data_IF_947360531164
#
_entry.id   IF_947360531164
#
_cell.length_a   1.000
_cell.length_b   1.000
_cell.length_c   1.000
_cell.angle_alpha   90.00
_cell.angle_beta   90.00
_cell.angle_gamma   90.00
#
_symmetry.space_group_name_H-M   'P 1'
#
loop_
_entity.id
_entity.type
_entity.pdbx_description
1 polymer ?
#
# COMPACT_ATOMS: atom_id res chain seq x y z
N UNK A 1 11.67 -34.37 -44.51
CA UNK A 1 12.95 -34.42 -45.11
C UNK A 1 13.27 -33.59 -46.36
N UNK A 2 12.92 -32.84 -46.83
CA UNK A 2 12.93 -31.75 -47.70
C UNK A 2 13.74 -30.50 -47.19
N UNK A 3 13.41 -30.02 -45.92
CA UNK A 3 13.68 -28.81 -45.32
C UNK A 3 15.36 -29.02 -44.47
N UNK A 4 15.16 -30.60 -44.06
CA UNK A 4 16.46 -30.51 -43.67
C UNK A 4 17.65 -30.63 -44.67
N UNK A 5 17.46 -30.59 -45.64
CA UNK A 5 18.69 -30.65 -47.05
C UNK A 5 19.09 -29.85 -47.59
N UNK A 6 18.48 -28.57 -46.57
CA UNK A 6 19.16 -26.84 -47.17
C UNK A 6 19.90 -26.20 -45.82
N UNK A 7 19.84 -26.95 -44.78
CA UNK A 7 20.86 -26.58 -43.44
C UNK A 7 22.28 -27.63 -43.91
N UNK A 8 22.33 -28.75 -44.24
CA UNK A 8 22.99 -29.40 -44.11
C UNK A 8 24.25 -28.83 -45.54
N UNK A 9 23.49 -28.31 -46.69
CA UNK A 9 24.41 -27.87 -47.96
C UNK A 9 25.20 -26.69 -47.51
N UNK A 10 24.82 -25.82 -46.63
CA UNK A 10 25.58 -24.85 -46.00
C UNK A 10 26.72 -25.28 -45.17
N UNK A 11 26.33 -25.89 -44.41
CA UNK A 11 27.54 -26.31 -43.20
C UNK A 11 28.69 -26.85 -43.62
N UNK A 12 28.18 -27.84 -45.10
CA UNK A 12 29.68 -28.55 -45.91
C UNK A 12 30.45 -27.71 -46.57
N UNK A 13 30.29 -26.42 -46.90
CA UNK A 13 31.24 -25.38 -47.49
C UNK A 13 32.11 -24.47 -46.92
N UNK A 14 31.98 -24.62 -45.64
CA UNK A 14 33.32 -24.48 -44.38
C UNK A 14 34.18 -24.95 -43.95
N UNK A 15 34.16 -26.29 -44.57
CA UNK A 15 35.36 -27.24 -43.45
C UNK A 15 36.16 -28.32 -44.83
N UNK A 16 37.03 -27.96 -45.28
CA UNK A 16 37.28 -28.85 -46.77
C UNK A 16 38.21 -30.02 -46.41
N UNK A 17 37.45 -31.16 -45.97
CA UNK A 17 38.31 -32.18 -45.80
C UNK A 17 37.63 -33.40 -46.28
N UNK A 18 37.84 -34.16 -46.82
CA UNK A 18 37.36 -35.52 -47.56
C UNK A 18 37.39 -36.89 -47.07
N UNK A 19 35.88 -37.56 -47.59
CA UNK A 19 35.13 -38.11 -46.67
C UNK A 19 35.63 -39.49 -46.15
N UNK A 20 36.91 -40.06 -46.49
CA UNK A 20 37.78 -41.09 -45.82
C UNK A 20 37.99 -40.89 -44.55
N UNK A 21 38.05 -39.70 -43.92
CA UNK A 21 38.38 -39.52 -42.51
C UNK A 21 37.58 -40.21 -41.45
N UNK A 22 36.80 -40.72 -41.67
CA UNK A 22 35.15 -41.11 -40.93
C UNK A 22 35.30 -41.83 -40.42
N UNK A 23 35.99 -42.45 -39.93
CA UNK A 23 35.99 -43.97 -39.84
C UNK A 23 36.51 -44.60 -38.16
N UNK A 24 37.08 -42.92 -37.21
CA UNK A 24 37.03 -43.18 -35.61
C UNK A 24 35.89 -41.69 -35.49
N UNK A 25 34.80 -42.45 -34.87
CA UNK A 25 33.91 -41.23 -33.90
C UNK A 25 32.75 -41.36 -33.78
N UNK A 26 31.72 -42.67 -34.46
CA UNK A 26 30.65 -43.16 -34.01
C UNK A 26 29.84 -42.56 -32.63
N UNK A 27 30.43 -42.96 -32.02
CA UNK A 27 30.83 -43.38 -30.41
C UNK A 27 31.32 -41.67 -29.97
N UNK A 28 31.83 -40.39 -30.66
CA UNK A 28 32.11 -39.57 -29.82
C UNK A 28 31.06 -38.05 -30.67
N UNK A 29 30.71 -38.84 -31.65
CA UNK A 29 29.19 -37.74 -32.76
C UNK A 29 27.89 -38.44 -31.73
N UNK A 30 27.66 -39.44 -31.36
CA UNK A 30 26.81 -40.15 -30.62
C UNK A 30 26.56 -39.03 -29.56
N UNK A 31 27.91 -39.56 -28.37
CA UNK A 31 28.49 -38.34 -27.04
C UNK A 31 28.05 -36.91 -26.93
N UNK A 32 28.09 -36.18 -28.45
CA UNK A 32 28.21 -35.61 -28.31
C UNK A 32 26.53 -34.65 -28.86
N UNK A 33 26.17 -35.34 -29.74
CA UNK A 33 24.27 -35.34 -29.94
C UNK A 33 23.80 -35.72 -28.37
N UNK A 34 24.41 -36.63 -27.47
CA UNK A 34 23.93 -36.56 -26.03
C UNK A 34 24.45 -35.38 -25.44
N UNK A 35 25.52 -34.47 -25.50
CA UNK A 35 25.37 -33.68 -24.73
C UNK A 35 25.05 -32.52 -25.04
N UNK A 36 24.43 -32.11 -26.55
CA UNK A 36 23.81 -30.52 -27.15
C UNK A 36 22.72 -30.32 -26.17
N UNK A 37 21.60 -31.33 -26.47
CA UNK A 37 20.62 -30.89 -25.45
C UNK A 37 21.14 -30.50 -23.83
N UNK A 38 22.20 -30.91 -23.50
CA UNK A 38 22.46 -30.73 -21.94
C UNK A 38 23.21 -29.35 -21.68
N UNK A 39 24.05 -28.65 -22.97
CA UNK A 39 24.91 -27.64 -23.33
C UNK A 39 23.54 -26.61 -23.50
N UNK A 40 22.83 -27.07 -24.88
CA UNK A 40 22.26 -25.93 -25.27
C UNK A 40 21.20 -25.39 -24.58
N UNK A 41 20.15 -26.80 -23.92
CA UNK A 41 19.25 -25.70 -22.60
C UNK A 41 19.68 -24.64 -21.70
N UNK A 42 21.13 -24.60 -21.16
CA UNK A 42 21.24 -23.98 -20.25
C UNK A 42 22.03 -22.65 -21.34
N UNK A 43 22.60 -23.04 -22.05
CA UNK A 43 23.12 -21.28 -22.78
C UNK A 43 21.89 -20.90 -23.72
N UNK A 44 20.29 -21.65 -23.72
CA UNK A 44 19.47 -21.14 -24.48
C UNK A 44 18.73 -20.51 -22.77
N UNK A 45 18.89 -20.66 -22.30
CA UNK A 45 18.13 -19.92 -21.16
C UNK A 45 18.88 -18.76 -20.55
N UNK A 46 20.41 -18.82 -20.83
CA UNK A 46 21.34 -17.75 -20.11
C UNK A 46 21.49 -17.21 -21.54
N UNK A 47 21.39 -17.49 -22.41
CA UNK A 47 20.63 -16.52 -23.58
C UNK A 47 19.45 -15.76 -23.70
N UNK A 48 18.53 -16.32 -23.00
CA UNK A 48 17.01 -15.88 -22.87
C UNK A 48 16.90 -15.16 -21.83
N UNK A 49 17.74 -15.58 -20.63
CA UNK A 49 17.68 -14.76 -19.39
C UNK A 49 18.67 -13.25 -19.55
N UNK A 50 19.80 -13.46 -20.74
CA UNK A 50 20.64 -12.44 -20.71
C UNK A 50 19.77 -11.29 -21.36
N UNK A 51 18.84 -11.81 -22.34
CA UNK A 51 18.24 -11.30 -23.23
C UNK A 51 17.17 -9.93 -23.12
N UNK A 52 15.88 -11.24 -21.77
CA UNK A 52 15.42 -10.43 -20.86
C UNK A 52 15.67 -9.74 -19.89
N UNK A 53 17.00 -9.67 -19.63
CA UNK A 53 17.73 -8.92 -18.57
C UNK A 53 18.45 -7.95 -19.58
N UNK A 54 18.69 -7.74 -20.85
CA UNK A 54 18.97 -6.85 -21.56
C UNK A 54 17.37 -5.53 -21.95
N UNK A 55 16.49 -6.74 -22.18
CA UNK A 55 14.91 -5.83 -22.32
C UNK A 55 14.56 -5.10 -21.02
N UNK A 56 14.90 -5.56 -20.04
CA UNK A 56 14.78 -4.89 -18.43
C UNK A 56 15.73 -3.94 -18.17
N UNK A 57 17.04 -4.17 -18.46
CA UNK A 57 17.92 -3.48 -18.11
C UNK A 57 17.53 -1.92 -19.20
N UNK A 58 16.54 -2.10 -20.06
CA UNK A 58 16.04 -0.74 -21.11
C UNK A 58 14.86 -0.14 -20.86
N UNK A 59 14.96 -0.54 -19.03
CA UNK A 59 13.33 0.41 -18.80
C UNK A 59 13.80 1.80 -17.99
N UNK A 60 14.02 2.50 -18.84
CA UNK A 60 14.45 3.87 -18.56
C UNK A 60 13.44 4.94 -18.71
N UNK A 61 11.99 4.92 -18.47
CA UNK A 61 11.46 6.28 -18.24
C UNK A 61 11.03 6.16 -16.78
N UNK A 62 10.73 6.70 -16.03
CA UNK A 62 10.37 6.86 -14.82
C UNK A 62 8.32 6.53 -14.56
N UNK A 63 7.81 6.78 -15.21
CA UNK A 63 6.48 6.57 -15.28
C UNK A 63 6.65 4.73 -14.83
N UNK A 64 7.49 4.13 -15.86
CA UNK A 64 7.29 2.53 -16.19
C UNK A 64 7.82 2.23 -14.66
N UNK A 65 8.47 3.05 -13.72
CA UNK A 65 9.11 2.74 -12.39
C UNK A 65 8.03 2.40 -11.74
N UNK A 66 7.33 4.08 -11.53
CA UNK A 66 5.78 4.38 -11.22
C UNK A 66 4.62 3.10 -11.33
N UNK A 67 4.53 2.74 -12.45
CA UNK A 67 3.91 1.99 -12.99
C UNK A 67 4.10 0.35 -12.24
N UNK A 68 5.22 0.16 -11.79
CA UNK A 68 5.74 -1.37 -11.16
C UNK A 68 5.53 -1.37 -9.87
N UNK A 69 6.19 0.21 -9.53
CA UNK A 69 5.70 0.02 -7.82
C UNK A 69 4.48 0.16 -7.49
N UNK A 70 3.54 0.91 -7.95
CA UNK A 70 2.05 0.53 -7.54
C UNK A 70 1.61 -0.57 -8.04
N UNK A 71 2.15 -1.49 -9.15
CA UNK A 71 1.37 -2.76 -9.16
C UNK A 71 1.70 -3.43 -8.42
N UNK A 72 3.55 -3.66 -7.52
CA UNK A 72 3.96 -3.87 -6.19
C UNK A 72 2.71 -3.81 -5.43
N UNK A 73 2.19 -2.90 -4.90
CA UNK A 73 1.34 -2.77 -3.86
C UNK A 73 0.03 -3.20 -4.09
N UNK A 74 -0.22 -3.12 -5.27
CA UNK A 74 -1.79 -3.33 -5.49
C UNK A 74 -1.35 -5.09 -5.49
N UNK A 75 -0.30 -5.69 -5.81
CA UNK A 75 -0.38 -7.28 -6.19
C UNK A 75 -0.39 -7.81 -4.41
N UNK A 76 0.04 -7.11 -3.57
CA UNK A 76 0.28 -7.23 -2.23
C UNK A 76 -1.01 -7.38 -1.48
N UNK A 77 -2.33 -6.45 -2.06
CA UNK A 77 -3.24 -6.31 -1.67
C UNK A 77 -4.03 -7.28 -2.17
N UNK A 78 -4.16 -7.24 -3.69
CA UNK A 78 -5.21 -8.12 -4.35
C UNK A 78 -4.75 -9.41 -4.57
N UNK A 79 -3.21 -9.47 -5.35
CA UNK A 79 -2.88 -10.81 -6.03
C UNK A 79 -2.20 -12.24 -5.23
N UNK A 80 -2.70 -12.86 -6.36
CA UNK A 80 -2.58 -14.31 -5.71
C UNK A 80 -1.81 -15.42 -7.02
N UNK A 81 -0.27 -15.88 -6.19
CA UNK A 81 0.02 -16.77 -6.46
C UNK A 81 0.32 -18.37 -5.93
N UNK A 82 -0.21 -18.99 -7.27
CA UNK A 82 -0.92 -20.66 -7.12
C UNK A 82 -0.28 -21.75 -8.34
N UNK A 83 -0.24 -22.73 -7.35
CA UNK A 83 0.35 -24.25 -8.10
C UNK A 83 -1.30 -25.00 -8.05
N UNK A 84 -0.97 -24.95 -9.49
CA UNK A 84 -2.45 -26.31 -9.70
C UNK A 84 -2.02 -27.32 -10.31
N UNK A 85 -2.59 -28.53 -10.08
CA UNK A 85 -2.45 -29.89 -9.59
C UNK A 85 -2.92 -30.84 -11.20
N UNK A 86 -2.43 -30.94 -12.17
CA UNK A 86 -2.97 -31.39 -12.86
C UNK A 86 -2.81 -33.18 -13.16
N UNK A 87 -3.63 -34.17 -13.62
CA UNK A 87 -3.46 -35.03 -14.10
C UNK A 87 -1.93 -35.78 -14.49
N UNK A 88 -1.69 -34.90 -15.45
CA UNK A 88 -0.09 -35.13 -16.21
C UNK A 88 0.76 -33.96 -15.78
N UNK A 89 0.74 -33.40 -14.56
CA UNK A 89 1.80 -32.67 -13.90
C UNK A 89 0.89 -31.21 -13.10
N UNK A 90 1.84 -30.38 -13.14
CA UNK A 90 1.20 -29.28 -12.20
C UNK A 90 1.19 -27.67 -13.20
N UNK A 91 0.32 -26.59 -13.13
CA UNK A 91 0.08 -25.62 -13.96
C UNK A 91 0.76 -24.60 -12.81
N UNK A 92 1.16 -23.00 -13.30
CA UNK A 92 1.66 -22.06 -12.51
C UNK A 92 0.81 -21.02 -13.03
N UNK A 93 0.08 -20.51 -11.73
CA UNK A 93 -0.99 -19.06 -12.10
C UNK A 93 -0.62 -17.96 -10.75
N UNK A 94 -0.41 -17.08 -11.93
CA UNK A 94 -0.45 -15.84 -10.92
C UNK A 94 -1.62 -15.31 -11.98
N UNK A 95 -2.49 -14.57 -10.44
CA UNK A 95 -3.86 -14.02 -10.59
C UNK A 95 -4.29 -12.54 -9.66
N UNK A 96 -5.39 -12.26 -10.36
CA UNK A 96 -6.35 -10.79 -9.64
C UNK A 96 -7.00 -10.94 -9.91
N UNK A 97 -7.88 -11.00 -8.53
CA UNK A 97 -9.75 -10.87 -8.93
C UNK A 97 -10.08 -9.75 -8.37
N UNK A 98 -11.08 -9.15 -9.09
CA UNK A 98 -11.98 -8.04 -8.65
C UNK A 98 -13.04 -7.85 -8.78
N UNK A 99 -14.12 -6.98 -8.29
CA UNK A 99 -15.12 -6.68 -8.13
C UNK A 99 -15.37 -6.43 -10.35
N UNK A 100 -16.44 -6.35 -10.72
CA UNK A 100 -16.44 -6.01 -12.13
C UNK A 100 -16.10 -4.50 -12.04
N UNK A 101 -16.45 -4.04 -11.16
CA UNK A 101 -16.54 -2.84 -11.46
C UNK A 101 -14.83 -1.83 -11.80
N UNK A 102 -14.16 -2.70 -11.13
CA UNK A 102 -12.91 -2.26 -11.72
C UNK A 102 -12.19 -3.49 -12.26
N UNK A 103 -13.04 -3.75 -13.61
CA UNK A 103 -12.91 -4.12 -15.20
C UNK A 103 -11.10 -3.48 -15.61
N UNK A 104 -11.92 -2.30 -15.51
CA UNK A 104 -9.94 -1.13 -16.12
C UNK A 104 -9.44 -1.66 -15.87
N UNK A 105 -9.21 -1.98 -13.96
CA UNK A 105 -8.06 -2.00 -13.31
C UNK A 105 -7.11 -3.26 -14.21
N UNK A 106 -7.65 -4.23 -14.28
CA UNK A 106 -7.22 -4.99 -14.84
C UNK A 106 -6.78 -5.19 -16.04
N UNK A 107 -7.52 -4.20 -17.08
CA UNK A 107 -7.29 -4.28 -18.62
C UNK A 107 -6.21 -3.23 -18.51
N UNK A 108 -5.84 -2.27 -17.65
CA UNK A 108 -4.97 -1.41 -17.69
C UNK A 108 -3.37 -1.82 -17.19
N UNK A 109 -3.84 -3.36 -16.48
CA UNK A 109 -2.16 -3.97 -15.60
C UNK A 109 -1.94 -5.00 -17.06
N UNK A 110 -3.12 -5.58 -17.79
CA UNK A 110 -3.04 -5.98 -18.92
C UNK A 110 -1.97 -5.58 -19.69
N UNK A 111 -2.67 -4.32 -20.17
CA UNK A 111 -2.11 -3.58 -21.18
C UNK A 111 -0.52 -3.25 -20.91
N UNK A 112 -0.26 -2.62 -19.55
CA UNK A 112 1.05 -1.87 -19.22
C UNK A 112 2.10 -3.38 -19.51
N UNK A 113 1.57 -4.55 -18.78
CA UNK A 113 2.39 -5.75 -18.65
C UNK A 113 2.80 -6.50 -20.39
N UNK A 114 1.82 -6.26 -21.24
CA UNK A 114 1.74 -6.87 -22.72
C UNK A 114 1.43 -8.20 -22.59
N UNK A 115 0.94 -9.04 -21.44
CA UNK A 115 0.65 -10.32 -21.37
C UNK A 115 -0.34 -10.95 -20.67
N UNK A 116 -0.54 -12.04 -20.56
CA UNK A 116 -1.90 -12.54 -19.94
C UNK A 116 -3.26 -12.19 -20.33
N UNK A 117 -4.59 -12.97 -19.43
CA UNK A 117 -5.52 -12.27 -20.07
C UNK A 117 -6.38 -11.87 -18.79
N UNK A 118 -8.17 -11.35 -19.48
CA UNK A 118 -8.70 -11.04 -19.02
C UNK A 118 -9.61 -10.76 -18.90
N UNK A 119 -10.53 -11.58 -17.91
CA UNK A 119 -11.86 -12.31 -18.59
C UNK A 119 -12.83 -11.62 -17.20
N UNK A 120 -13.91 -11.90 -17.40
CA UNK A 120 -14.98 -11.23 -16.57
C UNK A 120 -16.32 -12.64 -16.16
N UNK A 121 -16.38 -12.67 -15.11
CA UNK A 121 -17.72 -13.63 -14.51
C UNK A 121 -18.73 -13.32 -13.37
N UNK A 122 -20.07 -13.57 -14.09
CA UNK A 122 -21.25 -12.53 -12.94
C UNK A 122 -20.40 -11.03 -12.54
N UNK A 123 -20.36 -10.76 -11.41
CA UNK A 123 -19.93 -9.59 -10.46
C UNK A 123 -18.60 -9.49 -10.59
N UNK A 124 -18.01 -10.61 -11.30
CA UNK A 124 -15.96 -10.77 -10.76
C UNK A 124 -15.37 -10.20 -11.93
N UNK A 125 -13.98 -9.81 -12.04
CA UNK A 125 -13.18 -9.99 -13.34
C UNK A 125 -11.74 -10.95 -12.40
N UNK A 126 -11.50 -11.51 -13.60
CA UNK A 126 -10.39 -12.04 -13.17
C UNK A 126 -9.16 -11.33 -14.26
N UNK A 127 -7.79 -10.82 -13.76
CA UNK A 127 -6.12 -11.38 -14.64
C UNK A 127 -5.40 -12.40 -14.33
N UNK A 128 -5.63 -13.31 -15.57
CA UNK A 128 -4.60 -14.68 -15.56
C UNK A 128 -3.42 -14.59 -16.21
N UNK A 129 -2.17 -14.94 -15.64
CA UNK A 129 -1.52 -15.77 -15.86
C UNK A 129 -0.88 -17.04 -15.87
N UNK A 130 -1.40 -17.42 -16.98
CA UNK A 130 -1.00 -19.26 -16.70
C UNK A 130 0.44 -19.58 -18.20
N UNK A 131 0.37 -19.11 -19.12
CA UNK A 131 1.24 -19.57 -20.40
C UNK A 131 2.90 -19.61 -19.40
N UNK A 132 3.55 -20.37 -19.70
CA UNK A 132 4.74 -20.73 -19.05
C UNK A 132 5.95 -19.37 -19.10
N UNK A 133 5.94 -18.80 -20.80
CA UNK A 133 6.82 -17.68 -21.33
C UNK A 133 6.22 -16.26 -20.19
N UNK A 134 4.77 -16.45 -19.77
CA UNK A 134 3.99 -15.19 -19.12
C UNK A 134 4.65 -15.05 -17.73
N UNK A 135 4.65 -16.45 -16.97
CA UNK A 135 4.88 -16.79 -16.10
C UNK A 135 6.80 -16.32 -15.55
N UNK A 136 7.00 -16.84 -16.72
CA UNK A 136 8.55 -16.13 -16.28
C UNK A 136 9.23 -15.13 -16.04
N UNK A 137 8.21 -14.05 -16.89
CA UNK A 137 7.95 -12.78 -16.89
C UNK A 137 7.66 -12.20 -15.83
N UNK A 138 6.29 -12.57 -15.17
CA UNK A 138 6.09 -12.38 -13.49
C UNK A 138 7.16 -12.36 -12.63
N UNK A 139 8.16 -14.07 -12.91
CA UNK A 139 9.12 -13.98 -12.18
C UNK A 139 10.25 -13.04 -12.20
N UNK A 140 10.78 -12.56 -13.15
CA UNK A 140 11.41 -11.76 -13.52
C UNK A 140 11.01 -10.26 -13.00
N UNK A 141 9.97 -9.81 -13.01
CA UNK A 141 9.42 -8.41 -12.29
C UNK A 141 9.86 -8.58 -10.84
N UNK A 142 8.84 -9.65 -9.92
CA UNK A 142 9.00 -9.73 -8.91
C UNK A 142 10.43 -9.88 -8.11
N UNK A 143 11.72 -10.59 -9.00
CA UNK A 143 13.13 -10.64 -8.02
C UNK A 143 13.39 -8.92 -8.95
N UNK A 144 13.19 -8.33 -9.64
CA UNK A 144 13.62 -6.65 -9.45
C UNK A 144 12.79 -5.48 -8.62
N UNK A 145 11.81 -6.02 -8.56
CA UNK A 145 10.33 -5.51 -7.89
C UNK A 145 9.85 -6.47 -6.45
N UNK A 146 10.28 -6.38 -5.48
CA UNK A 146 10.31 -6.84 -4.09
C UNK A 146 9.03 -6.69 -3.64
N UNK A 147 8.06 -7.82 -3.38
CA UNK A 147 6.63 -7.58 -2.86
C UNK A 147 7.04 -7.48 -1.33
N UNK A 148 6.28 -6.60 -0.73
CA UNK A 148 6.65 -6.13 1.00
C UNK A 148 5.25 -7.37 1.63
N UNK A 149 4.46 -8.09 1.67
CA UNK A 149 3.27 -8.25 2.56
C UNK A 149 3.83 -10.40 2.40
N UNK A 150 3.22 -10.72 3.33
CA UNK A 150 3.21 -12.11 3.08
C UNK A 150 2.84 -12.80 1.66
N UNK A 151 2.42 -12.30 0.88
CA UNK A 151 2.36 -12.67 -0.83
C UNK A 151 3.90 -12.41 -1.45
N UNK A 152 5.09 -12.10 -0.82
CA UNK A 152 6.31 -12.52 -1.19
C UNK A 152 6.70 -13.64 -0.57
N UNK A 153 6.65 -14.61 0.15
CA UNK A 153 6.40 -15.93 0.50
C UNK A 153 6.24 -17.14 -0.51
N UNK A 154 4.83 -16.67 -0.64
CA UNK A 154 4.21 -17.36 -1.91
C UNK A 154 4.47 -17.24 -3.29
N UNK A 155 4.93 -15.57 -3.51
CA UNK A 155 5.99 -15.66 -4.77
C UNK A 155 6.80 -16.40 -4.74
N UNK A 156 7.95 -16.86 -3.47
CA UNK A 156 9.26 -17.11 -3.54
C UNK A 156 8.87 -18.55 -3.77
N UNK A 157 8.18 -19.36 -2.92
CA UNK A 157 7.96 -21.22 -3.31
C UNK A 157 7.00 -21.32 -4.16
N UNK A 158 6.23 -20.51 -5.36
CA UNK A 158 5.98 -20.22 -6.93
C UNK A 158 7.22 -20.43 -7.83
N UNK A 159 8.52 -19.62 -7.40
CA UNK A 159 9.04 -19.26 -8.28
C UNK A 159 10.27 -20.48 -8.21
N UNK A 160 10.53 -21.43 -6.59
CA UNK A 160 11.27 -22.29 -6.38
C UNK A 160 10.18 -23.35 -6.83
N UNK A 161 8.95 -23.84 -7.16
CA UNK A 161 8.59 -25.12 -7.70
C UNK A 161 8.47 -24.71 -9.55
N UNK A 162 8.28 -23.73 -9.39
CA UNK A 162 8.28 -23.66 -11.15
C UNK A 162 9.70 -23.60 -11.87
N UNK A 163 10.44 -23.30 -10.73
CA UNK A 163 11.75 -23.56 -11.36
C UNK A 163 12.81 -25.50 -11.62
N UNK A 164 12.23 -25.51 -10.57
CA UNK A 164 11.81 -27.12 -10.02
C UNK A 164 11.13 -28.26 -11.07
N UNK A 165 10.15 -27.43 -12.10
CA UNK A 165 9.27 -27.95 -13.13
C UNK A 165 9.92 -27.63 -14.30
N UNK A 166 10.14 -26.28 -14.48
CA UNK A 166 10.24 -26.28 -15.49
C UNK A 166 11.98 -27.04 -15.82
N UNK A 167 13.24 -26.67 -15.41
CA UNK A 167 14.11 -27.75 -15.75
C UNK A 167 14.26 -29.03 -15.95
N UNK A 168 13.21 -30.21 -15.27
CA UNK A 168 12.85 -31.13 -15.46
C UNK A 168 13.25 -32.20 -16.94
N UNK A 169 14.03 -33.06 -16.79
CA UNK A 169 14.09 -33.98 -17.62
C UNK A 169 12.53 -34.75 -17.57
N UNK A 170 11.91 -35.06 -16.77
CA UNK A 170 11.33 -36.18 -16.44
C UNK A 170 9.88 -35.78 -15.20
N UNK A 171 9.62 -35.98 -14.73
CA UNK A 171 8.33 -35.72 -13.71
C UNK A 171 8.40 -37.34 -13.18
N UNK A 172 9.57 -36.93 -12.32
CA UNK A 172 9.38 -38.90 -11.83
C UNK A 172 8.41 -38.17 -10.08
N UNK A 173 8.20 -39.37 -9.52
CA UNK A 173 7.47 -39.46 -7.99
C UNK A 173 8.16 -38.65 -7.40
N UNK A 174 9.31 -38.62 -7.01
CA UNK A 174 10.56 -37.73 -6.00
C UNK A 174 10.16 -36.01 -6.37
N UNK A 175 10.34 -35.58 -7.66
CA UNK A 175 9.81 -34.08 -8.13
C UNK A 175 8.25 -33.80 -8.01
N UNK A 176 7.34 -34.74 -8.15
CA UNK A 176 6.30 -34.61 -8.19
C UNK A 176 5.57 -34.16 -6.35
N UNK A 177 6.24 -35.23 -5.33
CA UNK A 177 5.86 -34.63 -4.10
C UNK A 177 7.02 -33.51 -3.63
N UNK A 178 8.51 -33.26 -3.92
CA UNK A 178 9.03 -31.57 -3.82
C UNK A 178 7.90 -30.34 -3.82
N UNK A 179 7.15 -30.44 -4.81
CA UNK A 179 6.52 -29.82 -5.70
C UNK A 179 5.30 -29.69 -5.40
N UNK A 180 4.92 -30.38 -4.57
CA UNK A 180 3.33 -31.06 -4.20
C UNK A 180 3.64 -30.61 -2.59
N UNK A 181 4.89 -30.65 -1.61
CA UNK A 181 5.00 -30.03 -0.31
C UNK A 181 5.10 -28.56 -0.45
N UNK A 182 5.90 -28.05 -1.54
CA UNK A 182 5.83 -26.25 -1.56
C UNK A 182 4.66 -26.17 -1.38
N UNK A 183 3.59 -26.49 -2.83
CA UNK A 183 2.41 -26.07 -2.78
C UNK A 183 1.69 -26.35 -1.18
N UNK A 184 1.33 -27.55 -0.69
CA UNK A 184 0.93 -27.30 0.47
C UNK A 184 1.80 -26.40 1.89
N UNK A 185 2.69 -25.61 1.59
CA UNK A 185 3.38 -24.59 2.31
C UNK A 185 2.94 -23.28 2.04
N UNK A 186 1.95 -23.37 1.08
CA UNK A 186 1.63 -22.03 0.22
C UNK A 186 0.11 -21.29 0.91
N UNK A 187 0.05 -19.99 0.53
CA UNK A 187 -1.26 -19.76 0.72
C UNK A 187 -1.79 -19.62 1.77
N UNK A 188 -3.42 -20.22 2.15
CA UNK A 188 -3.70 -20.29 2.99
C UNK A 188 -3.57 -21.13 4.25
N UNK A 189 -2.64 -22.27 3.88
CA UNK A 189 -1.89 -23.60 4.39
C UNK A 189 -0.32 -22.98 4.70
N UNK A 190 0.13 -21.75 4.97
CA UNK A 190 1.10 -20.93 5.35
C UNK A 190 0.81 -21.06 6.84
N UNK A 191 2.11 -21.30 7.48
CA UNK A 191 2.60 -21.23 9.09
C UNK A 191 3.65 -19.87 9.14
N UNK A 192 4.55 -20.01 8.50
CA UNK A 192 5.53 -19.38 8.42
C UNK A 192 5.58 -18.03 7.55
N UNK A 193 5.27 -17.07 8.35
CA UNK A 193 5.16 -15.35 8.11
C UNK A 193 6.57 -14.50 8.22
N UNK A 194 7.32 -15.30 8.31
CA UNK A 194 9.19 -14.43 8.58
C UNK A 194 9.10 -13.64 7.30
N UNK A 195 9.25 -12.61 7.29
CA UNK A 195 8.74 -11.58 6.24
C UNK A 195 10.53 -11.81 6.04
N UNK A 196 10.85 -11.24 5.23
CA UNK A 196 12.70 -10.30 4.71
C UNK A 196 12.22 -8.79 4.73
N UNK A 197 13.10 -8.03 4.80
CA UNK A 197 13.34 -6.59 4.41
C UNK A 197 11.92 -5.89 4.26
N UNK A 198 11.22 -4.97 4.37
CA UNK A 198 10.07 -4.26 4.06
C UNK A 198 10.28 -2.89 3.60
N UNK A 199 10.21 -2.92 2.09
CA UNK A 199 10.53 -1.34 1.42
C UNK A 199 9.59 -0.53 0.84
N UNK A 200 9.08 0.37 1.60
CA UNK A 200 7.78 0.95 1.13
C UNK A 200 8.21 2.34 0.10
N UNK A 201 7.48 2.24 -0.47
CA UNK A 201 7.23 3.51 -1.72
C UNK A 201 6.00 3.91 -1.73
N UNK A 202 5.81 5.68 -2.50
CA UNK A 202 4.61 6.22 -2.45
C UNK A 202 3.59 5.68 -3.12
N UNK A 203 4.39 5.23 -4.38
CA UNK A 203 3.92 4.53 -5.57
C UNK A 203 3.24 2.93 -4.87
N UNK A 204 3.93 2.22 -4.50
CA UNK A 204 3.87 0.90 -3.70
C UNK A 204 2.14 1.23 -2.52
N UNK A 205 2.76 2.24 -1.84
CA UNK A 205 1.82 2.50 -0.89
C UNK A 205 0.27 2.95 -1.43
N UNK A 206 -0.01 3.56 -2.45
CA UNK A 206 -1.02 3.94 -3.11
C UNK A 206 -1.73 2.77 -3.70
N UNK A 207 -1.01 1.52 -4.57
CA UNK A 207 -1.49 0.41 -5.32
C UNK A 207 -1.81 -0.70 -3.76
N UNK A 208 -1.49 -0.29 -2.51
CA UNK A 208 -1.64 -1.14 -1.52
C UNK A 208 -2.61 -0.57 -1.34
N UNK A 209 -3.24 0.74 -1.41
CA UNK A 209 -4.46 1.50 -0.23
C UNK A 209 -5.11 1.10 -1.47
N UNK A 210 -5.44 1.03 -2.86
CA UNK A 210 -5.57 1.10 -3.76
C UNK A 210 -6.68 -0.27 -3.86
N UNK A 211 -6.11 -1.39 -3.29
CA UNK A 211 -6.54 -2.87 -3.25
C UNK A 211 -6.96 -3.21 -1.58
N UNK A 212 -6.19 -2.82 -0.44
CA UNK A 212 -6.88 -3.00 1.18
C UNK A 212 -6.82 -2.01 1.78
N UNK A 213 -7.00 -0.32 1.12
CA UNK A 213 -6.88 0.60 2.14
C UNK A 213 -8.62 0.64 2.10
N UNK A 214 -9.18 1.77 3.68
CA UNK A 214 -10.78 2.04 3.02
C UNK A 214 -10.55 3.39 3.62
N UNK A 215 -11.43 4.25 2.91
CA UNK A 215 -11.58 5.80 3.40
C UNK A 215 -13.19 5.63 4.04
N UNK A 216 -13.74 6.15 5.33
CA UNK A 216 -14.84 6.12 6.09
C UNK A 216 -15.28 7.10 6.19
N UNK A 217 -16.71 7.21 7.10
CA UNK A 217 -17.02 8.21 7.62
C UNK A 217 -17.68 8.05 8.89
N UNK A 218 -17.64 8.24 9.89
CA UNK A 218 -18.80 7.97 11.01
C UNK A 218 -19.43 8.71 11.12
N UNK A 219 -20.82 8.79 10.75
CA UNK A 219 -22.04 9.39 10.68
C UNK A 219 -22.53 9.98 11.52
N UNK A 220 -22.67 8.89 12.90
CA UNK A 220 -22.89 9.47 13.76
C UNK A 220 -22.07 10.72 14.64
N UNK A 221 -21.22 10.19 14.60
CA UNK A 221 -19.69 11.66 15.15
C UNK A 221 -19.12 12.57 14.01
N UNK A 222 -19.39 12.32 12.87
CA UNK A 222 -19.23 12.83 11.85
C UNK A 222 -17.52 12.90 11.43
N UNK A 223 -16.88 11.90 12.10
CA UNK A 223 -15.76 11.23 11.97
C UNK A 223 -14.88 10.51 10.88
N UNK A 224 -14.33 11.37 10.11
CA UNK A 224 -13.96 10.92 8.70
C UNK A 224 -12.82 9.61 9.11
N UNK A 225 -12.35 8.68 9.02
CA UNK A 225 -11.26 7.59 9.13
C UNK A 225 -10.88 7.05 8.07
N UNK A 226 -9.07 6.83 7.60
CA UNK A 226 -8.45 6.16 6.66
C UNK A 226 -8.44 4.61 7.83
N UNK A 227 -8.42 3.74 7.14
CA UNK A 227 -8.01 2.34 7.47
C UNK A 227 -7.27 1.22 6.50
N UNK A 228 -6.29 0.56 7.02
CA UNK A 228 -6.29 -0.90 6.68
C UNK A 228 -6.35 -1.81 7.12
N UNK A 229 -7.15 -3.27 6.86
CA UNK A 229 -7.58 -4.19 8.04
C UNK A 229 -6.15 -5.37 7.23
N UNK A 230 -5.79 -6.22 7.99
CA UNK A 230 -4.94 -7.01 7.29
C UNK A 230 -4.96 -8.05 8.53
N UNK A 231 -4.77 -9.33 8.19
CA UNK A 231 -4.31 -10.34 9.10
C UNK A 231 -3.11 -10.44 10.23
N UNK A 232 -3.30 -10.22 11.62
CA UNK A 232 -2.77 -10.42 12.85
C UNK A 232 -0.75 -10.58 12.52
N UNK A 233 -0.90 -11.86 11.30
CA UNK A 233 0.53 -12.12 10.86
C UNK A 233 1.10 -10.88 10.03
N UNK A 234 0.37 -10.33 9.82
CA UNK A 234 0.96 -9.13 8.90
C UNK A 234 1.16 -7.85 9.47
N UNK A 235 1.20 -7.59 10.96
CA UNK A 235 1.32 -6.48 11.99
C UNK A 235 2.40 -6.24 11.16
N UNK A 236 3.96 -6.37 11.32
CA UNK A 236 5.32 -5.94 10.81
C UNK A 236 4.59 -5.09 9.70
N UNK A 237 3.53 -5.15 8.50
CA UNK A 237 3.87 -4.53 7.51
C UNK A 237 2.72 -3.04 7.40
N UNK A 238 1.88 -3.37 8.50
CA UNK A 238 1.58 -2.32 9.23
C UNK A 238 1.96 -1.26 10.00
N UNK A 239 3.06 -1.96 10.53
CA UNK A 239 3.82 -1.05 11.33
C UNK A 239 4.67 -0.36 10.32
N UNK A 240 5.70 -1.30 9.50
CA UNK A 240 6.04 -0.65 7.65
C UNK A 240 5.74 0.82 7.03
N UNK A 241 4.23 0.57 7.06
CA UNK A 241 3.41 1.44 6.35
C UNK A 241 3.21 2.57 7.30
N UNK A 242 3.26 2.68 9.23
CA UNK A 242 3.29 3.63 9.93
C UNK A 242 4.56 4.53 9.93
N UNK A 243 5.62 3.56 9.87
CA UNK A 243 6.93 4.48 10.08
C UNK A 243 7.38 5.13 8.45
N UNK A 244 6.90 4.14 7.80
CA UNK A 244 6.72 4.92 6.02
C UNK A 244 6.05 6.90 6.29
N UNK A 245 4.92 6.88 6.30
CA UNK A 245 4.39 8.01 7.02
C UNK A 245 4.67 8.79 7.62
N UNK A 246 5.09 8.37 9.02
CA UNK A 246 5.95 8.88 9.88
C UNK A 246 7.18 9.50 9.13
N UNK A 247 7.79 9.57 8.18
CA UNK A 247 8.74 10.07 7.58
C UNK A 247 8.77 10.77 6.80
N UNK A 248 7.76 10.41 5.65
CA UNK A 248 7.96 10.86 4.45
C UNK A 248 6.34 12.02 4.23
N UNK A 249 5.79 12.55 5.55
CA UNK A 249 4.48 13.16 5.26
C UNK A 249 5.17 14.69 5.50
N UNK A 250 6.29 15.32 5.89
CA UNK A 250 7.02 16.45 6.00
C UNK A 250 6.69 17.08 7.08
N UNK A 251 6.32 16.14 8.24
CA UNK A 251 5.83 16.63 9.57
C UNK A 251 7.04 17.95 10.01
N UNK A 252 6.29 18.93 11.01
CA UNK A 252 7.65 19.86 11.62
C UNK A 252 7.85 18.84 12.94
N UNK A 253 8.53 19.48 13.90
CA UNK A 253 9.39 18.39 14.83
C UNK A 253 8.27 18.27 15.91
N UNK A 254 7.26 19.16 16.25
CA UNK A 254 6.57 19.10 17.30
C UNK A 254 5.01 18.57 17.00
N UNK A 255 5.02 18.12 15.53
CA UNK A 255 4.13 17.06 14.99
C UNK A 255 4.57 15.80 14.78
N UNK A 256 5.97 15.26 14.63
CA UNK A 256 6.68 14.37 14.74
C UNK A 256 6.42 13.85 16.64
N UNK A 257 7.06 14.79 17.26
CA UNK A 257 6.79 14.21 18.77
C UNK A 257 5.52 13.94 18.98
N UNK A 258 4.45 14.30 18.67
CA UNK A 258 3.25 14.02 18.89
C UNK A 258 2.95 12.89 18.29
N UNK A 259 3.29 12.64 17.10
CA UNK A 259 3.13 10.85 16.43
C UNK A 259 3.56 10.01 18.18
N UNK A 260 5.08 10.56 18.03
CA UNK A 260 5.37 9.31 18.62
C UNK A 260 5.01 9.36 20.14
N UNK A 261 4.10 10.06 20.76
CA UNK A 261 3.34 10.17 21.85
C UNK A 261 2.23 9.51 21.99
N UNK A 262 1.19 9.80 20.84
CA UNK A 262 0.17 9.98 20.32
C UNK A 262 -0.50 8.70 19.37
N UNK A 263 -1.57 8.31 19.63
CA UNK A 263 -2.20 7.37 19.04
C UNK A 263 -2.81 7.63 17.72
N UNK A 264 -2.72 9.04 17.22
CA UNK A 264 -2.55 9.53 15.94
C UNK A 264 -2.95 8.59 14.36
N UNK A 265 -1.60 7.69 14.23
CA UNK A 265 -1.44 6.55 13.40
C UNK A 265 -1.54 5.21 14.63
N UNK A 266 -2.88 5.04 14.71
CA UNK A 266 -2.83 4.30 15.80
C UNK A 266 -3.17 2.66 14.98
N UNK A 267 -2.24 2.05 15.55
CA UNK A 267 -2.17 0.51 15.28
C UNK A 267 -3.26 -0.28 16.93
N UNK A 268 -3.71 -1.23 15.85
CA UNK A 268 -4.63 -1.59 16.94
C UNK A 268 -4.95 -2.87 16.36
N UNK A 269 -5.25 -4.34 17.31
CA UNK A 269 -5.24 -5.76 17.05
C UNK A 269 -7.20 -5.98 17.40
N UNK A 270 -7.76 -7.11 16.35
CA UNK A 270 -8.88 -7.40 16.38
C UNK A 270 -9.10 -8.46 17.38
N UNK A 271 -9.54 -9.33 18.31
CA UNK A 271 -9.75 -10.50 18.31
C UNK A 271 -10.37 -11.46 17.05
N UNK A 272 -10.00 -12.67 16.92
CA UNK A 272 -10.63 -13.34 16.23
C UNK A 272 -12.01 -13.44 16.30
N UNK A 273 -12.89 -13.60 15.39
CA UNK A 273 -14.68 -13.24 15.52
C UNK A 273 -14.66 -14.94 14.74
N UNK A 274 -15.62 -15.84 14.90
CA UNK A 274 -15.47 -16.59 15.05
C UNK A 274 -14.72 -17.45 14.43
N UNK A 275 -14.94 -18.37 13.36
CA UNK A 275 -13.62 -19.03 12.70
C UNK A 275 -12.67 -18.26 11.88
N UNK A 276 -12.55 -17.04 12.20
CA UNK A 276 -11.88 -16.05 11.58
C UNK A 276 -10.52 -15.81 12.02
N UNK A 277 -9.77 -15.50 10.98
CA UNK A 277 -8.00 -15.21 11.67
C UNK A 277 -8.20 -13.54 12.24
N UNK A 278 -7.20 -13.87 13.79
CA UNK A 278 -6.78 -12.65 14.30
C UNK A 278 -6.31 -11.40 13.51
N UNK A 279 -6.89 -10.02 13.26
CA UNK A 279 -7.11 -9.26 12.78
C UNK A 279 -6.25 -7.96 13.29
N UNK A 280 -5.02 -7.19 12.55
CA UNK A 280 -4.13 -5.76 12.47
C UNK A 280 -4.58 -5.09 12.05
N UNK A 281 -4.61 -3.74 12.65
CA UNK A 281 -5.61 -2.79 11.71
C UNK A 281 -4.67 -1.28 12.24
N UNK A 282 -4.56 -0.72 10.70
CA UNK A 282 -3.76 0.87 10.91
C UNK A 282 -4.92 1.94 10.92
N UNK A 283 -4.98 2.42 11.73
CA UNK A 283 -6.00 3.45 11.20
C UNK A 283 -5.98 4.98 11.80
N UNK A 284 -6.20 5.78 11.05
CA UNK A 284 -5.99 7.62 11.38
C UNK A 284 -7.35 7.96 11.21
N UNK A 285 -7.85 8.83 12.58
CA UNK A 285 -8.66 9.98 12.46
C UNK A 285 -9.08 11.27 13.00
N UNK A 286 -7.77 11.02 13.22
CA UNK A 286 -7.46 12.63 13.34
C UNK A 286 -8.08 13.73 12.13
N UNK A 287 -8.75 14.89 12.53
CA UNK A 287 -9.00 15.75 11.34
C UNK A 287 -7.80 16.73 10.94
N UNK A 288 -7.14 17.39 11.73
CA UNK A 288 -6.08 18.11 11.57
C UNK A 288 -4.79 17.21 10.63
N UNK A 289 -4.66 16.19 10.88
CA UNK A 289 -3.66 15.24 10.30
C UNK A 289 -4.21 14.78 9.15
N UNK A 290 -5.42 14.30 8.63
CA UNK A 290 -5.94 13.86 7.43
C UNK A 290 -5.94 15.15 6.43
N UNK A 291 -6.50 16.18 7.05
CA UNK A 291 -6.94 16.95 6.02
C UNK A 291 -5.52 17.94 5.46
N UNK A 292 -4.55 18.27 6.57
CA UNK A 292 -3.17 18.81 6.65
C UNK A 292 -2.32 18.34 5.59
N UNK A 293 -2.09 17.03 5.67
CA UNK A 293 -0.93 15.85 6.01
C UNK A 293 -1.36 14.93 4.77
N UNK A 294 -2.00 13.44 5.35
CA UNK A 294 -2.51 12.51 4.83
C UNK A 294 -3.18 12.89 3.58
N UNK A 295 -4.51 13.49 2.87
CA UNK A 295 -5.02 14.29 1.89
C UNK A 295 -4.64 14.59 1.25
N UNK A 296 -3.43 15.62 1.76
CA UNK A 296 -2.14 16.29 0.34
C UNK A 296 -1.62 15.39 -0.33
N UNK A 297 -1.13 14.56 0.53
CA UNK A 297 0.10 13.44 0.07
C UNK A 297 -0.52 13.03 -0.96
N UNK A 298 -1.59 12.38 -1.40
CA UNK A 298 -2.21 11.51 -2.29
C UNK A 298 -2.72 12.46 -3.25
N UNK A 299 -3.06 13.47 -3.23
CA UNK A 299 -3.85 14.73 -4.09
C UNK A 299 -3.88 14.33 -5.65
N UNK A 300 -2.07 14.54 -5.69
CA UNK A 300 -1.82 14.31 -7.09
C UNK A 300 -1.74 12.93 -7.84
N UNK A 301 -1.63 12.12 -6.98
CA UNK A 301 -1.63 10.57 -6.96
C UNK A 301 -3.01 10.36 -7.97
N UNK A 302 -2.48 9.72 -8.96
CA UNK A 302 -3.38 9.36 -9.98
C UNK A 302 -3.66 7.40 -9.65
N UNK A 303 -4.88 7.58 -9.01
CA UNK A 303 -5.84 6.41 -8.51
C UNK A 303 -6.29 5.58 -9.85
N UNK A 304 -6.32 4.29 -10.05
CA UNK A 304 -6.83 3.49 -11.42
C UNK A 304 -8.18 2.90 -10.76
N UNK A 305 -7.82 2.68 -10.03
CA UNK A 305 -9.47 1.72 -8.93
C UNK A 305 -10.47 2.64 -9.24
N UNK A 306 -11.82 2.07 -9.18
CA UNK A 306 -12.74 2.92 -8.30
C UNK A 306 -12.30 3.48 -6.53
N UNK A 307 -11.75 3.66 -5.96
CA UNK A 307 -11.14 3.71 -5.11
C UNK A 307 -10.74 4.95 -4.90
N UNK A 308 -10.47 5.53 -6.26
CA UNK A 308 -9.62 7.33 -6.14
C UNK A 308 -11.11 7.95 -6.63
N UNK A 309 -12.55 7.26 -6.05
CA UNK A 309 -13.66 8.34 -6.55
C UNK A 309 -14.12 8.40 -4.75
N UNK A 310 -13.94 7.26 -4.15
CA UNK A 310 -14.23 7.36 -2.67
C UNK A 310 -12.67 8.22 -2.28
N UNK A 311 -11.26 8.26 -2.48
CA UNK A 311 -10.76 9.02 -1.97
C UNK A 311 -10.87 10.82 -2.22
N UNK A 312 -11.62 10.85 -3.44
CA UNK A 312 -11.94 12.70 -3.59
C UNK A 312 -13.11 12.70 -2.93
N UNK A 313 -14.37 11.85 -2.82
CA UNK A 313 -15.44 11.85 -1.91
C UNK A 313 -14.79 12.42 -0.09
N UNK A 314 -13.90 11.40 0.43
CA UNK A 314 -13.29 11.50 1.39
C UNK A 314 -12.40 12.84 1.74
N UNK A 315 -11.82 13.52 0.32
CA UNK A 315 -11.13 14.85 0.71
C UNK A 315 -12.00 15.97 0.80
N UNK A 316 -13.32 16.06 0.15
CA UNK A 316 -14.35 16.95 0.09
C UNK A 316 -14.82 16.76 1.79
N UNK A 317 -15.46 15.66 2.19
CA UNK A 317 -15.52 15.36 3.33
C UNK A 317 -14.64 16.05 4.48
N UNK A 318 -13.32 15.33 4.67
CA UNK A 318 -12.55 15.20 5.01
C UNK A 318 -12.24 17.36 5.55
N UNK A 319 -11.93 17.84 4.11
CA UNK A 319 -12.61 19.34 4.05
C UNK A 319 -13.13 20.07 4.91
N UNK A 320 -14.92 19.63 4.50
CA UNK A 320 -16.23 20.01 5.12
C UNK A 320 -15.93 19.84 6.80
N UNK A 321 -15.76 18.52 7.15
CA UNK A 321 -15.10 18.32 8.42
C UNK A 321 -14.58 19.45 9.40
N UNK A 322 -13.12 19.28 8.66
CA UNK A 322 -11.60 20.27 9.13
C UNK A 322 -12.49 21.78 9.13
N UNK A 323 -13.00 22.21 8.62
CA UNK A 323 -13.49 23.90 8.96
C UNK A 323 -14.89 23.77 9.91
N UNK A 324 -15.57 22.94 10.14
CA UNK A 324 -16.82 23.05 10.88
C UNK A 324 -18.05 23.01 10.40
N UNK A 325 -17.54 22.98 8.55
CA UNK A 325 -18.70 23.42 8.07
C UNK A 325 -20.68 21.87 8.07
N UNK A 326 -20.15 20.67 8.70
CA UNK A 326 -20.63 19.84 9.13
C UNK A 326 -21.87 20.78 9.99
N UNK A 327 -21.64 21.60 10.66
CA UNK A 327 -22.19 22.05 12.40
C UNK A 327 -23.56 23.11 11.47
N UNK A 328 -23.37 23.05 9.93
CA UNK A 328 -24.80 23.60 9.09
C UNK A 328 -25.53 22.78 8.90
N UNK A 329 -26.79 22.39 9.02
CA UNK A 329 -27.62 21.61 9.03
C UNK A 329 -27.82 20.91 7.54
N UNK A 330 -28.13 21.06 7.05
CA UNK A 330 -27.73 21.73 5.54
C UNK A 330 -27.03 20.78 4.90
N UNK A 331 -25.78 21.46 5.27
CA UNK A 331 -24.04 21.19 4.68
C UNK A 331 -23.85 19.84 5.36
N UNK A 332 -24.22 19.32 6.29
CA UNK A 332 -24.15 18.18 7.51
C UNK A 332 -24.71 17.45 6.57
N UNK A 333 -26.65 17.37 6.28
CA UNK A 333 -27.26 16.31 5.38
C UNK A 333 -26.47 16.31 3.82
N UNK A 334 -26.09 16.67 3.62
CA UNK A 334 -25.03 16.63 2.06
C UNK A 334 -24.17 15.85 2.55
N UNK A 335 -23.30 16.23 3.38
CA UNK A 335 -21.82 15.30 3.64
C UNK A 335 -22.81 13.85 4.01
N UNK A 336 -23.99 14.21 4.54
CA UNK A 336 -24.60 12.47 5.48
C UNK A 336 -24.72 11.66 3.55
N UNK A 337 -25.10 12.46 2.87
CA UNK A 337 -25.73 11.61 1.40
C UNK A 337 -24.25 11.53 0.62
N UNK A 338 -23.30 12.77 0.46
CA UNK A 338 -21.80 11.98 -0.38
C UNK A 338 -21.75 10.88 0.46
N UNK A 339 -21.34 10.40 2.01
CA UNK A 339 -21.14 9.50 2.71
C UNK A 339 -21.79 7.88 2.55
N UNK A 340 -22.92 8.22 1.65
CA UNK A 340 -23.57 7.19 1.12
C UNK A 340 -23.78 7.10 -0.26
N UNK A 341 -23.09 7.49 -1.24
CA UNK A 341 -22.45 7.17 -2.63
C UNK A 341 -21.41 6.80 -2.28
N UNK A 342 -20.29 6.40 -1.56
CA UNK A 342 -18.94 5.68 -1.51
C UNK A 342 -18.94 4.32 -1.17
N UNK A 343 -17.95 3.68 -1.21
CA UNK A 343 -17.79 2.37 -1.10
C UNK A 343 -18.36 1.55 -1.36
N UNK A 344 -19.28 0.54 -0.39
CA UNK A 344 -20.19 -0.78 -0.59
C UNK A 344 -21.36 -0.21 -1.42
N UNK A 345 -21.45 1.35 -1.25
CA UNK A 345 -23.00 1.83 -2.00
C UNK A 345 -22.77 2.35 -2.98
N UNK A 346 -21.71 1.89 -3.63
CA UNK A 346 -21.22 3.02 -5.10
C UNK A 346 -21.05 1.39 -5.93
N UNK A 347 -21.01 0.28 -5.26
CA UNK A 347 -21.13 -1.10 -6.45
C UNK A 347 -22.48 -1.25 -6.99
N UNK A 348 -21.90 -1.68 -8.25
CA UNK A 348 -23.14 -1.81 -8.49
C UNK A 348 -24.07 -2.99 -8.73
N UNK A 349 -23.40 -3.69 -7.87
CA UNK A 349 -24.04 -5.13 -7.56
C UNK A 349 -24.67 -4.59 -5.96
N UNK A 350 -24.80 -3.22 -5.36
CA UNK A 350 -25.28 -2.46 -4.15
C UNK A 350 -26.91 -3.11 -4.37
N UNK A 351 -27.46 -3.47 -3.31
CA UNK A 351 -29.24 -4.34 -3.81
C UNK A 351 -30.00 -3.18 -3.34
N UNK A 352 -29.47 -2.33 -2.47
CA UNK A 352 -30.20 -1.11 -1.50
C UNK A 352 -30.41 0.15 -2.82
N UNK A 353 -31.52 1.44 -2.33
CA UNK A 353 -31.72 2.05 -2.63
C UNK A 353 -30.61 3.29 -2.32
N UNK A 354 -29.81 4.21 -3.04
CA UNK A 354 -28.86 5.26 -3.12
C UNK A 354 -29.40 6.78 -3.47
N UNK A 355 -29.51 7.63 -2.39
CA UNK A 355 -30.31 8.94 -3.40
C UNK A 355 -28.42 8.85 -4.01
N UNK A 356 -28.51 9.87 -5.21
CA UNK A 356 -27.57 10.41 -5.73
C UNK A 356 -27.35 11.73 -5.26
N UNK A 357 -26.25 12.37 -5.14
CA UNK A 357 -25.55 13.33 -5.40
C UNK A 357 -25.29 14.30 -6.05
N UNK A 358 -26.01 15.20 -6.40
CA UNK A 358 -25.85 15.97 -7.68
C UNK A 358 -24.54 17.38 -7.66
N UNK A 359 -24.02 17.54 -8.58
CA UNK A 359 -22.55 17.99 -9.11
C UNK A 359 -23.12 19.79 -8.06
N UNK A 360 -24.11 19.89 -8.22
CA UNK A 360 -24.40 20.98 -7.14
C UNK A 360 -24.62 21.18 -5.53
N UNK A 361 -25.10 20.14 -5.58
CA UNK A 361 -25.04 20.09 -4.04
C UNK A 361 -23.65 19.18 -3.91
N UNK A 362 -22.58 18.49 -4.08
CA UNK A 362 -21.37 18.91 -4.17
C UNK A 362 -20.72 19.90 -3.78
N UNK A 363 -20.84 20.97 -4.97
CA UNK A 363 -19.99 22.11 -4.91
C UNK A 363 -21.04 23.01 -3.82
N UNK A 364 -22.09 23.16 -3.12
CA UNK A 364 -22.21 23.27 -1.41
C UNK A 364 -21.59 22.71 -0.39
N UNK A 365 -21.27 21.37 -0.18
CA UNK A 365 -20.32 20.97 0.08
C UNK A 365 -18.51 21.98 0.16
N UNK A 366 -18.10 22.03 -0.56
CA UNK A 366 -16.89 22.72 -1.27
C UNK A 366 -16.85 23.75 -0.95
N UNK A 367 -17.89 24.38 -1.32
CA UNK A 367 -18.42 26.39 -1.06
C UNK A 367 -18.41 26.92 0.48
N UNK A 368 -18.82 25.25 1.30
CA UNK A 368 -19.82 25.70 2.46
C UNK A 368 -18.70 26.84 3.19
N UNK A 369 -18.68 27.91 3.89
CA UNK A 369 -18.07 28.98 4.66
C UNK A 369 -17.69 28.38 6.08
N UNK A 370 -16.41 28.62 6.59
CA UNK A 370 -16.10 27.69 8.05
C UNK A 370 -16.90 28.49 9.03
N UNK A 371 -17.53 27.40 10.24
CA UNK A 371 -17.71 27.89 10.93
C UNK A 371 -16.57 27.58 12.52
N UNK A 372 -15.17 27.27 11.86
CA UNK A 372 -14.14 26.80 13.45
C UNK A 372 -13.18 28.02 12.57
N UNK A 373 -12.52 28.47 13.68
CA UNK A 373 -11.44 28.95 13.66
C UNK A 373 -9.93 27.79 14.46
N UNK A 374 -8.91 27.67 13.92
CA UNK A 374 -7.82 27.01 13.94
C UNK A 374 -6.87 27.96 14.99
N UNK A 375 -7.02 27.68 16.08
CA UNK A 375 -5.81 28.71 17.02
C UNK A 375 -4.31 28.43 16.44
N UNK A 376 -3.35 29.48 16.68
CA UNK A 376 -2.18 28.67 16.58
C UNK A 376 -1.43 27.50 17.76
N UNK A 377 -2.37 27.49 18.91
CA UNK A 377 -2.14 26.26 20.12
C UNK A 377 -2.71 25.32 19.68
N UNK A 378 -3.04 25.20 18.70
CA UNK A 378 -4.14 23.54 18.14
C UNK A 378 -5.61 23.61 18.88
N UNK A 379 -6.11 25.02 19.84
CA UNK A 379 -7.66 25.11 19.72
C UNK A 379 -8.13 25.56 18.91
N UNK A 380 -9.43 24.79 18.71
CA UNK A 380 -10.72 25.44 18.35
C UNK A 380 -11.92 26.46 18.63
N UNK A 381 -12.03 27.65 18.18
CA UNK A 381 -12.76 28.53 18.39
C UNK A 381 -14.14 28.70 17.60
N UNK A 382 -15.21 28.47 18.19
CA UNK A 382 -16.34 28.69 16.85
C UNK A 382 -16.37 30.39 16.60
N UNK A 383 -16.19 30.35 15.42
CA UNK A 383 -16.68 31.41 14.47
C UNK A 383 -17.50 32.95 15.14
N UNK A 384 -18.69 32.44 15.09
CA UNK A 384 -19.60 33.36 15.61
C UNK A 384 -19.60 33.48 16.95
N UNK A 385 -19.21 32.45 17.94
CA UNK A 385 -20.25 32.93 19.58
C UNK A 385 -19.26 33.19 20.06
N UNK A 386 -17.12 32.91 18.99
CA UNK A 386 -16.16 33.18 19.54
C UNK A 386 -15.84 32.19 21.18
N UNK A 387 -16.44 31.11 21.39
CA UNK A 387 -16.49 29.93 22.28
C UNK A 387 -15.28 29.06 22.21
N UNK A 388 -15.07 28.58 23.02
CA UNK A 388 -13.82 27.17 22.73
C UNK A 388 -14.50 26.11 22.26
N UNK A 389 -14.53 25.22 21.42
CA UNK A 389 -14.81 24.05 21.07
C UNK A 389 -13.68 22.35 21.43
N UNK A 390 -14.84 21.80 22.30
CA UNK A 390 -14.06 20.91 22.88
C UNK A 390 -13.98 19.50 21.78
N UNK A 391 -12.99 19.23 22.15
CA UNK A 391 -12.60 18.02 20.81
C UNK A 391 -11.95 17.19 21.64
N UNK A 392 -12.57 15.71 21.55
CA UNK A 392 -11.78 14.81 21.89
C UNK A 392 -10.05 14.22 21.87
N UNK A 393 -9.60 14.59 20.44
CA UNK A 393 -8.08 14.61 20.49
C UNK A 393 -7.79 15.90 19.99
N UNK A 394 -6.43 16.45 20.79
CA UNK A 394 -6.04 17.50 20.97
C UNK A 394 -5.16 17.51 19.77
N UNK A 395 -4.99 18.53 18.93
CA UNK A 395 -4.31 18.68 18.09
C UNK A 395 -3.03 19.68 18.90
N UNK A 396 -2.97 19.81 19.54
CA UNK A 396 -1.16 20.59 20.52
C UNK A 396 -0.61 19.47 21.15
N UNK A 397 0.54 20.25 21.60
CA UNK A 397 1.40 19.66 22.44
C UNK A 397 1.88 20.32 23.22
N UNK A 398 2.64 20.07 24.21
CA UNK A 398 3.35 21.04 25.31
C UNK A 398 4.45 20.96 25.94
N UNK A 399 5.06 22.25 25.62
CA UNK A 399 6.71 22.24 25.96
C UNK A 399 6.38 23.03 27.77
N UNK A 400 7.30 22.62 28.03
CA UNK A 400 7.61 23.06 29.41
C UNK A 400 9.47 23.38 29.27
N UNK A 401 9.83 24.19 30.05
CA UNK A 401 11.37 24.98 30.03
C UNK A 401 11.51 24.87 31.64
N UNK A 402 12.03 24.46 32.15
CA UNK A 402 12.10 24.24 33.19
C UNK A 402 13.70 24.74 33.78
N UNK A 403 12.92 25.95 34.41
CA UNK A 403 14.27 27.06 35.34
C UNK A 403 15.58 26.80 36.43
N UNK A 404 15.25 25.38 36.71
CA UNK A 404 16.16 24.54 37.93
C UNK A 404 16.63 23.76 37.44
N UNK A 405 17.83 23.36 36.54
CA UNK A 405 18.92 22.51 36.56
C UNK A 405 20.43 23.44 36.63
N UNK A 406 20.86 22.47 37.79
CA UNK A 406 22.17 22.37 37.38
C UNK A 406 23.13 22.28 36.41
N UNK A 407 23.04 23.36 35.24
CA UNK A 407 23.36 23.23 33.91
C UNK A 407 22.98 23.77 32.55
N UNK A 408 21.65 24.43 33.06
CA UNK A 408 20.67 25.43 32.30
C UNK A 408 19.28 24.71 31.96
N UNK A 409 18.20 25.58 31.06
CA UNK A 409 17.43 25.18 31.12
C UNK A 409 17.20 23.93 30.24
N UNK A 410 16.49 22.85 31.20
CA UNK A 410 15.49 21.87 30.54
C UNK A 410 14.40 22.04 29.70
N UNK A 411 14.01 21.35 28.64
CA UNK A 411 13.21 21.31 27.47
C UNK A 411 12.29 20.19 27.59
N UNK A 412 10.66 20.01 28.15
CA UNK A 412 10.68 18.61 28.28
C UNK A 412 9.15 18.69 26.80
N UNK A 413 8.32 17.74 26.22
CA UNK A 413 7.71 17.59 25.56
C UNK A 413 6.65 16.75 25.96
N UNK A 414 5.47 17.14 25.92
CA UNK A 414 4.27 16.53 26.89
C UNK A 414 3.06 16.11 25.79
N UNK A 415 2.69 14.82 25.36
CA UNK A 415 1.62 15.26 24.46
C UNK A 415 0.53 15.45 24.68
N UNK A 416 0.25 16.21 25.88
CA UNK A 416 -1.32 16.12 26.42
C UNK A 416 -1.69 17.18 27.90
N UNK A 417 -2.20 18.07 27.81
CA UNK A 417 -2.74 19.03 28.88
C UNK A 417 -2.72 17.40 30.82
N UNK A 418 -2.99 17.04 30.18
CA UNK A 418 -2.62 15.54 31.69
C UNK A 418 -1.35 15.22 32.05
N UNK A 419 -0.94 15.28 30.94
CA UNK A 419 1.12 14.97 31.45
C UNK A 419 1.23 15.99 31.70
N UNK A 420 1.38 16.84 31.32
CA UNK A 420 1.67 18.12 31.12
C UNK A 420 1.47 18.47 32.71
N UNK A 421 0.03 18.69 33.49
CA UNK A 421 -0.26 18.66 34.74
C UNK A 421 0.32 17.93 35.26
N UNK A 422 0.76 16.35 35.54
CA UNK A 422 1.45 15.74 36.46
C UNK A 422 2.75 15.56 36.21
N UNK A 423 3.83 16.33 35.57
CA UNK A 423 4.82 16.63 35.29
C UNK A 423 5.09 17.75 35.80
N UNK A 424 4.43 18.81 36.34
CA UNK A 424 4.42 19.94 37.21
C UNK A 424 4.17 19.73 38.62
N UNK A 425 3.35 18.81 39.07
CA UNK A 425 2.25 18.60 39.94
C UNK A 425 1.66 19.40 40.17
N UNK A 426 0.69 19.97 39.20
CA UNK A 426 -0.26 20.73 38.99
C UNK A 426 -1.63 20.30 38.95
N UNK A 427 -2.62 20.54 39.66
CA UNK A 427 -4.02 20.02 39.27
C UNK A 427 -4.88 20.27 37.47
N UNK A 428 -4.96 19.06 37.12
CA UNK A 428 -5.37 19.90 35.81
C UNK A 428 -6.23 21.05 35.06
N UNK A 429 -6.99 21.28 36.16
CA UNK A 429 -8.05 22.06 35.97
C UNK A 429 -7.55 23.44 36.14
N UNK A 430 -6.86 23.15 37.22
CA UNK A 430 -5.85 24.80 37.49
C UNK A 430 -4.33 25.11 36.08
N UNK A 431 -4.18 24.36 35.79
CA UNK A 431 -3.29 24.32 34.90
C UNK A 431 -3.75 24.81 33.58
N UNK A 432 -4.75 24.01 33.17
CA UNK A 432 -6.37 24.59 31.87
C UNK A 432 -6.94 25.97 32.30
N UNK A 433 -6.94 25.78 33.31
CA UNK A 433 -7.88 27.51 33.43
C UNK A 433 -6.34 28.70 33.18
N UNK A 434 -5.41 28.48 33.76
CA UNK A 434 -4.33 29.31 33.33
C UNK A 434 -3.74 29.81 31.90
N UNK A 435 -3.35 28.22 31.58
CA UNK A 435 -3.28 28.49 30.27
C UNK A 435 -4.68 28.62 29.17
N UNK A 436 -5.66 29.08 29.66
CA UNK A 436 -7.08 29.43 28.76
C UNK A 436 -7.13 31.12 29.21
N UNK A 437 -6.94 31.47 29.84
CA UNK A 437 -7.03 32.67 30.23
C UNK A 437 -6.19 33.93 29.37
N UNK A 438 -4.97 33.88 29.13
CA UNK A 438 -4.15 33.94 28.31
C UNK A 438 -4.39 33.79 26.63
N UNK A 439 -5.28 34.52 26.48
CA UNK A 439 -5.49 33.76 24.54
C UNK A 439 -4.31 34.31 23.97
N UNK A 440 -3.84 35.39 24.48
CA UNK A 440 -2.97 36.35 24.24
C UNK A 440 -0.88 36.09 24.19
N UNK A 441 -1.24 35.44 25.32
CA UNK A 441 0.44 34.86 25.69
C UNK A 441 0.78 33.56 25.51
N UNK A 442 1.66 33.84 24.64
CA UNK A 442 2.70 32.12 24.01
C UNK A 442 2.38 31.51 25.09
N UNK A 443 2.47 31.54 26.37
CA UNK A 443 3.07 31.32 27.26
C UNK A 443 2.70 30.95 28.69
N UNK A 444 2.26 30.23 29.30
CA UNK A 444 1.91 30.12 30.87
C UNK A 444 3.64 30.16 31.54
N UNK A 445 3.65 31.00 33.27
CA UNK A 445 4.61 30.76 33.62
C UNK A 445 3.57 30.21 35.19
N UNK A 446 4.21 28.61 35.64
CA UNK A 446 4.30 28.23 37.13
C UNK A 446 5.34 27.73 37.85
N UNK A 447 5.54 28.14 39.04
CA UNK A 447 6.85 27.90 40.14
C UNK A 447 8.05 28.00 39.16
N UNK A 448 8.42 28.66 38.16
CA UNK A 448 9.33 29.36 37.21
C UNK A 448 9.68 28.64 36.09
N UNK A 449 9.03 27.45 36.18
CA UNK A 449 8.50 26.97 34.69
C UNK A 449 8.10 27.26 33.75
N UNK A 450 8.58 27.80 32.21
CA UNK A 450 7.23 28.35 31.19
C UNK A 450 6.53 27.08 30.16
N UNK A 451 5.41 27.23 30.09
CA UNK A 451 4.54 26.15 29.99
C UNK A 451 3.75 26.52 28.56
N UNK A 452 4.63 26.36 27.48
CA UNK A 452 3.80 26.52 25.97
C UNK A 452 2.76 25.56 25.76
N UNK A 453 1.75 25.85 25.21
CA UNK A 453 0.59 24.67 24.13
C UNK A 453 1.00 25.21 23.13
N UNK A 454 1.42 24.19 22.05
CA UNK A 454 1.93 24.64 20.93
C UNK A 454 0.76 23.48 19.78
N UNK A 455 0.40 24.41 18.53
CA UNK A 455 -0.89 23.27 17.70
C UNK A 455 0.55 22.81 16.72
N UNK A 456 -0.04 21.61 16.88
CA UNK A 456 0.63 20.44 15.42
C UNK A 456 -0.42 20.06 14.84
N UNK A 457 -0.44 19.39 13.15
CA UNK A 457 -0.66 19.22 12.09
C UNK A 457 -1.39 20.43 11.85
N UNK A 458 -0.44 21.37 11.82
CA UNK A 458 -0.86 23.00 11.11
C UNK A 458 -0.71 22.15 9.53
N UNK A 459 -2.13 23.13 8.74
CA UNK A 459 -1.21 23.31 7.61
C UNK A 459 0.48 23.66 7.07
N UNK A 460 0.90 23.05 6.19
CA UNK A 460 2.03 24.10 5.44
C UNK A 460 1.59 25.18 5.04
N UNK A 461 2.22 26.40 5.24
CA UNK A 461 1.89 27.10 4.14
C UNK A 461 2.90 27.11 3.12
N UNK A 462 2.22 27.16 2.22
CA UNK A 462 2.53 26.67 1.00
C UNK A 462 3.80 27.69 0.69
N UNK A 463 4.83 26.80 1.13
CA UNK A 463 6.14 27.33 0.40
C UNK A 463 6.14 27.46 -1.48
N UNK A 464 5.51 28.68 -2.00
CA UNK A 464 5.72 28.70 -3.23
C UNK A 464 7.16 28.36 -3.66
N UNK A 465 6.96 26.64 -4.48
CA UNK A 465 8.24 26.17 -5.09
C UNK A 465 8.27 26.79 -6.29
#
# INVERSE_FOLDING_TARGET
>A
ICAINDFYTNVAVWVGIPLYMLNLSINLVLFLLLLVPHILTPMVWQGIKSQLNKSYSTISNENDKEFYNWFLGFTDAEGNFLILTLPTGFTFKFSIGLHIDDLHVLNYIKDKLGFGSVYAYKSNCYYNVTKKEDILKIISIFDVYTLNSSKRLDFIDLKKAFNLYINRTELSKELTNQILDIKNSMNIQRTNFKLPEIIITKSWLLGFIEGDGSFSLSRNTMEPAFSIKLTESQLPLLIGIKKYLENNLGLDSYSIEKLNCSSIIMIGNGKAVNDSKPLATLTIKNIQFLNNYFVPFFNECKFISKKGLDFNDFKIICKAIYIGAYRVEKIKNLILKLSLTMSNYRLSTYLGTVEPISIPEINEIINAKATIEHLNDGRLIDIETKKLIQTRSSSSIYEIIKSSHPGGSEKLIKPNLAESAKELGIGFNTLKKQLDKQLLEDSVEYKGNKIKRIGVFRAQAIKDR
#
